data_IF_272333074887
#
_entry.id   IF_272333074887
#
_cell.length_a   1.000
_cell.length_b   1.000
_cell.length_c   1.000
_cell.angle_alpha   90.00
_cell.angle_beta   90.00
_cell.angle_gamma   90.00
#
_symmetry.space_group_name_H-M   'P 1'
#
loop_
_entity.id
_entity.type
_entity.pdbx_description
1 polymer ?
#
# COMPACT_ATOMS: atom_id res chain seq x y z
N UNK A 1 -63.19 -64.55 11.17
CA UNK A 1 -63.94 -64.30 10.12
C UNK A 1 -63.53 -63.16 9.12
N UNK A 2 -63.50 -63.35 8.31
CA UNK A 2 -63.31 -62.47 6.60
C UNK A 2 -62.11 -61.06 6.86
N UNK A 3 -61.40 -61.70 6.33
CA UNK A 3 -60.86 -60.93 4.82
C UNK A 3 -60.75 -59.45 4.67
N UNK A 4 -59.71 -58.55 4.12
CA UNK A 4 -58.98 -58.07 2.71
C UNK A 4 -60.03 -56.62 2.75
N UNK A 5 -59.25 -55.65 2.03
CA UNK A 5 -58.50 -54.97 1.87
C UNK A 5 -58.67 -54.13 1.18
N UNK A 6 -57.49 -53.21 0.64
CA UNK A 6 -57.92 -51.55 -0.32
C UNK A 6 -58.15 -50.54 0.17
N UNK A 7 -56.89 -49.44 0.35
CA UNK A 7 -57.02 -47.95 -0.37
C UNK A 7 -57.89 -47.16 -0.97
N UNK A 8 -57.84 -46.42 -0.40
CA UNK A 8 -58.08 -44.95 -1.61
C UNK A 8 -57.50 -43.61 -0.76
N UNK A 9 -56.29 -42.67 -1.61
CA UNK A 9 -56.13 -41.59 -1.72
C UNK A 9 -57.29 -40.86 -1.46
N UNK A 10 -57.29 -39.42 -0.45
CA UNK A 10 -57.78 -38.25 -0.52
C UNK A 10 -57.04 -37.16 -0.08
N UNK A 11 -57.08 -36.20 -1.28
CA UNK A 11 -56.05 -34.79 -0.79
C UNK A 11 -56.31 -33.92 0.68
N UNK A 12 -55.25 -33.74 0.84
CA UNK A 12 -54.83 -32.13 1.69
C UNK A 12 -54.80 -31.44 0.93
N UNK A 13 -55.63 -30.55 1.05
CA UNK A 13 -55.42 -28.72 0.25
C UNK A 13 -54.57 -28.10 1.69
N UNK A 14 -53.35 -27.83 0.56
CA UNK A 14 -52.59 -26.95 2.00
C UNK A 14 -52.99 -25.44 1.01
N UNK A 15 -53.28 -24.53 1.32
CA UNK A 15 -53.62 -22.90 0.78
C UNK A 15 -52.06 -22.35 0.65
N UNK A 16 -52.13 -21.82 -0.58
CA UNK A 16 -51.29 -20.94 -1.22
C UNK A 16 -51.34 -19.38 -0.01
N UNK A 17 -50.30 -19.30 0.46
CA UNK A 17 -49.18 -18.22 1.31
C UNK A 17 -48.35 -17.66 -0.17
N UNK A 18 -48.66 -16.36 -0.50
CA UNK A 18 -48.04 -15.89 -1.32
C UNK A 18 -46.93 -15.11 -0.97
N UNK A 19 -45.61 -15.89 -0.86
CA UNK A 19 -44.44 -14.87 -0.22
C UNK A 19 -44.21 -13.89 -1.61
N UNK A 20 -44.23 -12.82 -1.06
CA UNK A 20 -43.34 -11.64 -2.01
C UNK A 20 -42.15 -12.45 -2.60
N UNK A 21 -41.72 -13.04 -3.81
CA UNK A 21 -40.70 -13.11 -4.51
C UNK A 21 -39.27 -11.70 -4.62
N UNK A 22 -38.55 -11.32 -3.62
CA UNK A 22 -38.19 -9.93 -3.51
C UNK A 22 -37.07 -10.27 -3.12
N UNK A 23 -35.66 -11.01 -3.70
CA UNK A 23 -34.37 -10.58 -3.61
C UNK A 23 -33.45 -11.70 -4.82
N UNK A 24 -33.84 -11.37 -5.72
CA UNK A 24 -33.22 -12.14 -6.68
C UNK A 24 -31.74 -11.84 -6.17
N UNK A 25 -31.12 -12.98 -6.20
CA UNK A 25 -29.32 -12.77 -5.77
C UNK A 25 -28.98 -11.86 -7.25
N UNK A 26 -28.50 -10.77 -7.32
CA UNK A 26 -27.74 -10.44 -8.73
C UNK A 26 -26.62 -11.47 -9.20
N UNK A 27 -26.57 -12.01 -10.31
CA UNK A 27 -25.30 -12.72 -10.33
C UNK A 27 -24.04 -11.71 -10.88
N UNK A 28 -23.65 -12.68 -9.63
CA UNK A 28 -21.97 -11.56 -9.82
C UNK A 28 -21.66 -11.83 -10.52
N UNK A 29 -21.60 -11.08 -11.84
CA UNK A 29 -20.28 -11.84 -13.57
C UNK A 29 -18.46 -11.67 -12.55
N UNK A 30 -18.61 -13.27 -12.42
CA UNK A 30 -17.04 -13.18 -12.12
C UNK A 30 -16.41 -13.28 -13.75
N UNK A 31 -15.48 -12.21 -14.14
CA UNK A 31 -14.13 -12.11 -15.27
C UNK A 31 -13.36 -13.12 -14.85
N UNK A 32 -13.46 -14.12 -15.69
CA UNK A 32 -12.49 -15.42 -15.37
C UNK A 32 -11.31 -15.25 -16.80
N UNK A 33 -10.04 -15.10 -16.47
CA UNK A 33 -9.16 -15.11 -17.48
C UNK A 33 -7.85 -16.24 -17.20
N UNK A 34 -8.23 -17.32 -17.43
CA UNK A 34 -7.40 -18.33 -16.83
C UNK A 34 -7.83 -18.71 -15.38
N UNK A 35 -6.77 -18.93 -14.40
CA UNK A 35 -7.06 -19.19 -12.84
C UNK A 35 -6.96 -18.16 -12.10
N UNK A 36 -7.23 -16.43 -12.39
CA UNK A 36 -7.62 -15.40 -11.79
C UNK A 36 -8.75 -15.01 -12.09
N UNK A 37 -9.06 -14.78 -10.79
CA UNK A 37 -10.96 -14.61 -10.85
C UNK A 37 -11.11 -12.94 -9.57
N UNK A 38 -11.68 -12.11 -10.29
CA UNK A 38 -11.93 -11.17 -9.76
C UNK A 38 -13.71 -10.83 -9.21
N UNK A 39 -13.96 -10.52 -8.13
CA UNK A 39 -15.73 -10.24 -8.17
C UNK A 39 -15.77 -9.09 -9.02
N UNK A 40 -16.86 -8.98 -9.61
CA UNK A 40 -17.00 -7.69 -10.17
C UNK A 40 -17.19 -6.66 -9.47
N UNK A 41 -16.51 -5.58 -9.36
CA UNK A 41 -15.95 -4.03 -9.06
C UNK A 41 -16.85 -2.99 -10.07
N UNK A 42 -17.33 -2.21 -9.51
CA UNK A 42 -18.06 -0.95 -10.20
C UNK A 42 -16.61 0.07 -10.11
N UNK A 43 -16.48 0.67 -11.31
CA UNK A 43 -15.86 2.08 -11.73
C UNK A 43 -15.83 2.93 -10.41
N UNK A 44 -16.68 3.20 -9.70
CA UNK A 44 -16.40 4.17 -8.91
C UNK A 44 -15.37 3.31 -7.90
N UNK A 45 -15.67 2.20 -7.44
CA UNK A 45 -14.90 1.53 -6.54
C UNK A 45 -13.50 1.17 -7.26
N UNK A 46 -13.21 0.80 -8.48
CA UNK A 46 -11.68 0.50 -8.80
C UNK A 46 -11.09 1.72 -8.96
N UNK A 47 -11.62 3.43 -9.25
CA UNK A 47 -11.07 4.45 -8.94
C UNK A 47 -10.70 5.10 -7.23
N UNK A 48 -11.65 4.20 -6.92
CA UNK A 48 -11.77 4.60 -5.01
C UNK A 48 -10.48 4.10 -4.48
N UNK A 49 -10.41 2.93 -5.11
CA UNK A 49 -8.90 1.37 -4.58
C UNK A 49 -7.64 2.21 -5.23
N UNK A 50 -7.99 2.67 -6.23
CA UNK A 50 -6.29 2.57 -7.20
C UNK A 50 -5.76 3.48 -6.48
N UNK A 51 -4.12 3.42 -6.14
CA UNK A 51 -3.57 4.90 -5.93
C UNK A 51 -3.23 5.99 -6.92
N UNK A 52 -3.58 5.82 -8.29
CA UNK A 52 -3.25 6.65 -9.70
C UNK A 52 -4.09 5.98 -10.22
N UNK A 53 -4.60 6.47 -11.37
CA UNK A 53 -5.35 6.12 -12.41
C UNK A 53 -5.15 7.39 -13.67
N UNK A 54 -4.21 6.84 -14.79
CA UNK A 54 -3.81 7.42 -15.74
C UNK A 54 -4.19 6.99 -17.36
N UNK A 55 -4.07 7.87 -18.25
CA UNK A 55 -4.18 7.24 -19.46
C UNK A 55 -2.81 7.28 -20.39
N UNK A 56 -2.72 6.45 -20.87
CA UNK A 56 -1.09 6.83 -22.28
C UNK A 56 -0.95 5.77 -22.43
N UNK A 57 0.75 5.79 -23.31
CA UNK A 57 0.90 4.80 -24.09
C UNK A 57 2.41 4.17 -23.62
N UNK A 58 2.20 3.10 -23.99
CA UNK A 58 3.53 2.19 -23.14
C UNK A 58 5.12 2.10 -24.32
N UNK A 59 5.77 2.66 -23.79
CA UNK A 59 7.28 2.93 -24.64
C UNK A 59 7.88 1.72 -24.23
N UNK A 60 7.60 0.72 -23.27
CA UNK A 60 8.75 -0.41 -23.21
C UNK A 60 8.12 -0.99 -22.29
N UNK A 61 8.37 -2.43 -22.00
CA UNK A 61 8.37 -3.42 -21.74
C UNK A 61 9.68 -4.61 -21.42
N UNK A 62 9.72 -4.45 -19.88
CA UNK A 62 11.24 -5.13 -19.21
C UNK A 62 10.64 -6.18 -18.72
N UNK A 63 11.85 -7.07 -18.68
CA UNK A 63 11.13 -8.12 -17.48
C UNK A 63 12.44 -7.88 -16.56
N UNK A 64 11.34 -7.53 -14.95
CA UNK A 64 12.22 -7.25 -13.96
C UNK A 64 12.19 -8.20 -12.57
N UNK A 65 13.07 -7.75 -11.61
CA UNK A 65 13.03 -8.19 -10.51
C UNK A 65 12.52 -7.55 -9.13
N UNK A 66 11.60 -7.64 -8.77
CA UNK A 66 11.25 -6.59 -7.05
C UNK A 66 10.57 -7.56 -6.09
N UNK A 67 11.08 -7.67 -4.76
CA UNK A 67 10.77 -8.38 -3.69
C UNK A 67 11.08 -9.57 -4.23
N UNK A 68 12.48 -9.54 -4.51
CA UNK A 68 13.33 -10.71 -5.11
C UNK A 68 12.80 -12.03 -5.97
N UNK A 69 11.43 -11.53 -6.44
CA UNK A 69 10.70 -12.40 -7.64
C UNK A 69 10.34 -11.65 -8.98
N UNK A 70 10.52 -12.22 -9.75
CA UNK A 70 10.18 -11.69 -11.46
C UNK A 70 8.84 -11.60 -11.63
N UNK A 71 8.79 -10.27 -12.30
CA UNK A 71 7.93 -9.21 -12.90
C UNK A 71 7.83 -8.73 -14.14
N UNK A 72 6.86 -8.56 -14.73
CA UNK A 72 7.37 -7.51 -15.70
C UNK A 72 7.02 -5.89 -15.47
N UNK A 73 7.60 -4.87 -16.28
CA UNK A 73 7.48 -3.59 -15.70
C UNK A 73 7.34 -2.95 -16.94
N UNK A 74 5.94 -2.27 -17.53
CA UNK A 74 5.45 -0.99 -18.52
C UNK A 74 6.08 0.34 -18.06
N UNK A 75 7.01 0.64 -19.21
CA UNK A 75 7.19 2.48 -18.71
C UNK A 75 6.19 3.12 -19.88
N UNK A 76 5.67 3.84 -19.45
CA UNK A 76 4.55 5.40 -20.18
C UNK A 76 4.64 6.41 -20.50
N UNK A 77 4.49 6.98 -21.01
CA UNK A 77 4.67 8.14 -21.79
C UNK A 77 2.91 8.47 -21.25
N UNK A 78 2.60 9.11 -20.17
CA UNK A 78 1.07 9.66 -19.39
C UNK A 78 0.24 10.49 -20.54
N UNK A 79 -0.49 10.69 -21.21
CA UNK A 79 -1.24 11.16 -21.54
C UNK A 79 -2.43 12.44 -20.89
N UNK A 80 -2.80 11.94 -20.06
CA UNK A 80 -3.77 12.29 -18.46
C UNK A 80 -3.29 11.21 -17.57
N UNK A 81 -3.38 12.29 -16.26
CA UNK A 81 -3.67 11.66 -15.29
C UNK A 81 -5.02 12.00 -14.61
N UNK A 82 -5.83 11.05 -14.08
CA UNK A 82 -7.34 11.74 -13.64
C UNK A 82 -6.81 11.61 -12.19
N UNK A 83 -6.11 10.59 -11.38
CA UNK A 83 -6.05 10.42 -9.89
C UNK A 83 -4.55 10.09 -9.88
N UNK A 84 -3.64 10.83 -8.61
CA UNK A 84 -2.48 10.40 -8.38
C UNK A 84 -1.34 11.30 -8.79
N UNK A 85 -0.17 10.95 -9.00
CA UNK A 85 0.90 11.40 -10.08
C UNK A 85 0.97 11.03 -11.36
N UNK A 86 2.27 11.72 -11.84
CA UNK A 86 2.46 10.77 -12.93
C UNK A 86 3.16 9.57 -12.94
N UNK A 87 2.68 8.50 -13.36
CA UNK A 87 3.16 7.38 -13.59
C UNK A 87 3.78 7.02 -14.26
N UNK A 88 5.19 6.68 -14.15
CA UNK A 88 6.18 6.17 -15.31
C UNK A 88 6.20 5.27 -15.68
N UNK A 89 6.45 4.14 -14.46
CA UNK A 89 6.37 2.80 -15.00
C UNK A 89 5.55 1.87 -14.04
N UNK A 90 5.12 0.61 -14.59
CA UNK A 90 4.05 0.25 -13.52
C UNK A 90 4.92 -1.31 -14.02
N UNK A 91 4.79 -1.86 -12.37
CA UNK A 91 4.57 -3.26 -12.42
C UNK A 91 3.58 -4.06 -12.54
N UNK A 92 3.79 -5.55 -13.21
CA UNK A 92 2.92 -6.35 -13.37
C UNK A 92 3.09 -7.85 -13.14
N UNK A 93 2.15 -9.13 -12.90
CA UNK A 93 3.30 -10.19 -12.52
C UNK A 93 3.32 -10.38 -14.10
N UNK A 94 4.36 -11.33 -14.05
CA UNK A 94 5.12 -11.83 -15.42
C UNK A 94 3.95 -12.46 -16.23
N UNK A 95 2.99 -12.77 -16.23
CA UNK A 95 1.93 -13.47 -17.00
C UNK A 95 0.58 -13.78 -16.25
N UNK A 96 -0.79 -13.56 -17.34
CA UNK A 96 -2.49 -14.05 -16.60
C UNK A 96 -2.33 -15.15 -15.59
N UNK A 97 -1.60 -16.13 -15.96
CA UNK A 97 -1.89 -17.18 -15.04
C UNK A 97 -1.76 -16.64 -13.53
N UNK A 98 -0.83 -15.65 -13.36
CA UNK A 98 -0.26 -15.15 -12.46
C UNK A 98 -1.42 -13.59 -11.80
N UNK A 99 -2.21 -13.62 -12.79
CA UNK A 99 -3.08 -11.97 -12.97
C UNK A 99 -2.01 -10.74 -13.44
N UNK A 100 -1.41 -11.52 -14.66
CA UNK A 100 -0.05 -9.98 -14.83
C UNK A 100 -0.56 -9.46 -16.03
N UNK A 101 -0.42 -8.52 -16.55
CA UNK A 101 -0.72 -7.60 -17.62
C UNK A 101 -0.02 -7.84 -18.59
N UNK A 102 0.11 -8.51 -19.96
CA UNK A 102 0.76 -8.52 -21.11
C UNK A 102 0.15 -6.98 -21.79
N UNK A 103 1.12 -6.09 -21.65
CA UNK A 103 1.61 -4.74 -22.02
C UNK A 103 2.24 -5.13 -23.71
N UNK A 104 1.77 -4.04 -24.49
CA UNK A 104 2.25 -3.83 -25.38
C UNK A 104 2.68 -3.01 -25.80
N UNK A 105 3.84 -2.67 -26.51
CA UNK A 105 4.54 -1.72 -27.12
C UNK A 105 3.62 -0.39 -28.08
N UNK A 106 3.80 0.52 -28.21
CA UNK A 106 2.99 1.43 -28.74
C UNK A 106 1.58 1.72 -28.41
N UNK A 107 0.64 0.78 -27.59
CA UNK A 107 -0.58 0.76 -27.48
C UNK A 107 -1.04 1.32 -26.06
N UNK A 108 -1.61 2.11 -26.23
CA UNK A 108 -2.69 3.06 -25.32
C UNK A 108 -3.30 2.16 -24.24
N UNK A 109 -3.37 2.64 -23.07
CA UNK A 109 -3.89 2.17 -21.64
C UNK A 109 -4.73 2.84 -20.79
N UNK A 110 -5.75 2.87 -19.89
CA UNK A 110 -6.51 3.26 -19.31
C UNK A 110 -6.00 1.82 -17.53
N UNK A 111 -5.17 3.02 -16.87
CA UNK A 111 -4.25 1.94 -15.92
C UNK A 111 -4.91 2.52 -14.48
N UNK A 112 -5.22 1.95 -13.67
CA UNK A 112 -5.84 1.94 -12.46
C UNK A 112 -4.56 1.41 -11.35
N UNK A 113 -3.48 1.87 -11.12
CA UNK A 113 -2.34 1.17 -10.42
C UNK A 113 -2.38 1.83 -9.28
N UNK A 114 -2.35 0.35 -8.12
CA UNK A 114 -2.21 0.28 -6.63
C UNK A 114 -0.63 0.67 -6.37
N UNK A 115 -0.31 1.44 -5.34
CA UNK A 115 1.17 1.60 -4.97
C UNK A 115 1.46 0.24 -3.67
N UNK A 116 0.58 -0.66 -3.57
CA UNK A 116 0.42 -1.45 -2.92
C UNK A 116 1.93 -2.52 -2.37
N UNK A 117 2.90 -2.25 -3.97
CA UNK A 117 3.91 -2.73 -3.50
C UNK A 117 5.33 -1.98 -3.02
N UNK A 118 4.83 -0.45 -3.14
CA UNK A 118 5.71 0.69 -2.88
C UNK A 118 6.25 1.13 -4.48
N UNK A 119 5.73 1.19 -5.22
CA UNK A 119 5.76 1.11 -6.54
C UNK A 119 4.13 1.29 -7.08
N UNK A 120 3.96 1.47 -7.90
CA UNK A 120 2.95 1.60 -8.72
C UNK A 120 2.77 -0.07 -10.02
N UNK A 121 1.90 -0.63 -9.74
CA UNK A 121 1.31 -1.83 -9.80
C UNK A 121 0.07 -2.14 -10.01
N UNK A 122 -0.44 -3.10 -11.17
CA UNK A 122 -1.66 -3.82 -12.17
C UNK A 122 -1.85 -4.89 -12.17
N UNK A 123 -2.97 -5.75 -11.77
CA UNK A 123 -3.26 -6.08 -12.35
C UNK A 123 -3.79 -6.39 -13.26
N UNK A 124 -4.14 -7.72 -14.25
CA UNK A 124 -5.08 -7.63 -15.72
C UNK A 124 -6.26 -6.91 -15.14
N UNK A 125 -7.27 -6.83 -14.13
CA UNK A 125 -8.02 -6.69 -13.86
C UNK A 125 -8.23 -4.87 -13.36
N UNK A 126 -6.81 -4.40 -13.62
CA UNK A 126 -6.59 -2.75 -13.24
C UNK A 126 -6.71 -2.39 -14.81
N UNK A 127 -6.17 -2.60 -15.42
CA UNK A 127 -6.27 -2.08 -17.03
C UNK A 127 -7.41 -2.30 -18.00
N UNK A 128 -7.27 -1.25 -18.87
CA UNK A 128 -8.54 -1.27 -19.61
C UNK A 128 -7.70 -0.77 -20.86
N UNK A 129 -8.25 -1.36 -22.13
CA UNK A 129 -8.06 -1.21 -23.19
C UNK A 129 -8.98 -1.09 -24.19
N UNK A 130 -8.42 -1.03 -25.96
CA UNK A 130 -9.82 -0.79 -27.10
C UNK A 130 -10.75 0.05 -26.55
N UNK A 131 -12.05 -0.17 -26.78
CA UNK A 131 -13.53 0.91 -26.82
C UNK A 131 -13.66 0.77 -25.28
N UNK A 132 -13.55 0.32 -24.42
CA UNK A 132 -14.10 0.50 -23.46
C UNK A 132 -13.08 1.53 -22.66
N UNK A 133 -11.96 2.11 -22.81
CA UNK A 133 -11.57 3.63 -22.38
C UNK A 133 -12.38 4.47 -22.96
N UNK A 134 -12.56 5.09 -23.68
CA UNK A 134 -13.31 5.99 -24.36
C UNK A 134 -14.61 6.42 -23.42
N UNK A 135 -15.26 5.33 -22.74
CA UNK A 135 -16.86 5.61 -22.04
C UNK A 135 -16.00 5.76 -20.86
N UNK A 136 -14.97 4.61 -19.87
CA UNK A 136 -14.35 5.10 -18.86
C UNK A 136 -13.89 6.63 -18.67
N UNK A 137 -12.79 7.03 -19.71
CA UNK A 137 -12.54 8.52 -19.96
C UNK A 137 -13.45 9.52 -19.81
N UNK A 138 -15.14 9.16 -20.53
CA UNK A 138 -15.58 9.80 -20.00
C UNK A 138 -16.98 10.07 -18.97
N UNK A 139 -16.76 9.11 -18.38
CA UNK A 139 -17.07 8.81 -17.02
C UNK A 139 -16.22 9.53 -16.15
N UNK A 140 -14.86 9.52 -16.10
CA UNK A 140 -13.87 10.09 -14.91
C UNK A 140 -13.87 11.47 -15.21
N UNK A 141 -14.30 11.75 -16.40
CA UNK A 141 -14.20 13.43 -16.78
C UNK A 141 -15.19 13.70 -16.47
N UNK A 142 -16.53 13.59 -16.03
CA UNK A 142 -17.90 13.58 -15.68
C UNK A 142 -17.75 13.32 -14.25
N UNK A 143 -16.71 12.54 -13.37
CA UNK A 143 -17.39 12.17 -12.17
C UNK A 143 -16.94 13.45 -11.33
N UNK A 144 -18.57 13.91 -10.62
CA UNK A 144 -18.42 13.99 -9.52
C UNK A 144 -18.17 13.62 -8.09
N UNK A 145 -16.73 13.88 -7.83
CA UNK A 145 -16.19 12.56 -6.84
C UNK A 145 -17.00 12.13 -5.67
N UNK A 146 -16.92 10.74 -5.22
CA UNK A 146 -17.18 10.67 -4.25
C UNK A 146 -18.61 10.77 -3.27
N UNK A 147 -19.55 9.92 -3.00
CA UNK A 147 -20.50 10.31 -1.97
C UNK A 147 -20.38 11.29 -0.64
N UNK A 148 -20.13 12.50 -0.65
CA UNK A 148 -19.86 12.77 0.67
C UNK A 148 -20.80 12.49 1.75
N UNK A 149 -20.97 11.76 2.86
CA UNK A 149 -21.56 11.78 3.76
C UNK A 149 -22.65 13.09 4.19
N UNK A 150 -23.33 13.44 4.43
CA UNK A 150 -24.74 14.05 4.20
C UNK A 150 -23.68 15.23 5.70
N UNK A 151 -23.57 16.54 5.48
CA UNK A 151 -22.89 17.32 6.19
C UNK A 151 -23.72 17.12 7.78
N UNK A 152 -23.24 17.62 8.75
CA UNK A 152 -23.69 17.67 10.12
C UNK A 152 -23.25 16.10 10.92
N UNK A 153 -23.85 16.11 11.91
CA UNK A 153 -23.61 15.01 13.26
C UNK A 153 -24.31 13.67 12.57
N UNK A 154 -23.46 12.53 12.44
CA UNK A 154 -23.77 11.18 11.98
C UNK A 154 -23.90 10.18 13.27
N UNK A 155 -24.70 9.09 13.35
CA UNK A 155 -24.28 8.30 14.75
C UNK A 155 -23.76 7.27 13.89
N UNK A 156 -22.70 6.80 14.47
CA UNK A 156 -22.06 5.80 13.53
C UNK A 156 -21.56 4.57 14.91
N UNK A 157 -21.78 3.50 14.74
CA UNK A 157 -20.64 2.22 15.49
C UNK A 157 -19.19 2.69 14.83
N UNK A 158 -18.00 2.90 15.88
CA UNK A 158 -17.23 2.54 16.02
C UNK A 158 -16.69 1.24 16.68
N UNK A 159 -15.77 0.98 16.58
CA UNK A 159 -15.17 -0.25 16.98
C UNK A 159 -13.84 0.13 17.92
N UNK A 160 -13.29 -0.37 19.19
CA UNK A 160 -11.93 0.60 20.04
C UNK A 160 -10.99 0.06 19.47
N UNK A 161 -10.07 0.66 18.94
CA UNK A 161 -8.44 0.14 18.17
C UNK A 161 -7.53 0.25 19.53
N UNK A 162 -7.57 -0.13 21.11
CA UNK A 162 -7.04 0.34 22.22
C UNK A 162 -5.95 -0.55 22.03
N UNK A 163 -6.16 -1.90 21.69
CA UNK A 163 -5.21 -3.32 21.35
C UNK A 163 -4.18 -2.99 20.74
N UNK A 164 -4.40 -2.06 19.05
CA UNK A 164 -3.59 -1.98 18.06
C UNK A 164 -2.32 -1.01 18.51
N UNK A 165 -1.17 -1.31 17.91
CA UNK A 165 -0.02 -0.44 18.16
C UNK A 165 0.15 -0.22 16.02
N UNK A 166 0.65 1.07 16.77
CA UNK A 166 0.88 1.34 15.40
C UNK A 166 2.67 1.41 15.22
N UNK A 167 3.57 1.61 14.25
CA UNK A 167 5.02 1.36 14.70
C UNK A 167 4.93 2.27 12.64
N UNK A 168 6.29 2.92 13.11
CA UNK A 168 7.27 3.67 11.92
C UNK A 168 8.42 2.66 11.94
N UNK A 169 9.20 2.13 10.91
CA UNK A 169 10.47 2.15 10.88
C UNK A 169 10.61 0.84 11.43
N UNK A 170 9.71 0.13 12.65
CA UNK A 170 9.67 -0.71 13.22
C UNK A 170 9.70 -0.28 14.49
N UNK A 171 9.62 1.02 15.09
CA UNK A 171 9.98 1.69 16.24
C UNK A 171 7.98 1.64 15.95
N UNK A 172 7.51 1.43 17.79
CA UNK A 172 6.18 1.17 17.85
C UNK A 172 6.12 3.12 18.47
N UNK A 173 5.11 3.51 18.40
CA UNK A 173 4.94 5.14 18.16
C UNK A 173 4.06 5.15 18.99
N UNK A 174 3.75 6.17 19.79
CA UNK A 174 2.38 6.75 21.04
C UNK A 174 1.13 6.74 20.24
N UNK A 175 0.33 6.41 20.19
CA UNK A 175 -0.93 6.93 19.93
C UNK A 175 -1.86 7.43 20.97
N UNK A 176 -2.29 8.50 20.94
CA UNK A 176 -3.34 9.35 21.99
C UNK A 176 -3.67 10.51 21.01
N UNK A 177 -5.45 10.43 21.41
CA UNK A 177 -6.42 9.26 22.34
C UNK A 177 -6.12 8.20 21.03
N UNK A 178 -6.22 6.95 21.65
CA UNK A 178 -6.65 5.73 20.84
C UNK A 178 -7.35 5.66 19.50
N UNK A 179 -6.58 4.95 18.86
CA UNK A 179 -7.38 4.42 17.22
C UNK A 179 -8.51 3.98 17.59
N UNK A 180 -9.45 3.76 16.44
CA UNK A 180 -10.64 3.23 16.35
C UNK A 180 -11.08 2.34 15.09
N UNK A 181 -11.64 1.41 14.76
CA UNK A 181 -11.74 0.99 13.63
C UNK A 181 -13.19 1.21 13.08
N UNK A 182 -13.68 1.43 11.87
CA UNK A 182 -15.10 1.86 11.08
C UNK A 182 -14.56 1.69 9.82
N UNK A 183 -15.88 1.17 9.65
CA UNK A 183 -15.79 0.37 7.73
C UNK A 183 -14.66 -0.09 7.44
N UNK A 184 -14.01 -1.34 8.00
CA UNK A 184 -12.93 -2.03 7.69
C UNK A 184 -11.87 -1.73 7.56
N UNK A 185 -11.58 0.04 8.39
CA UNK A 185 -10.69 1.28 8.14
C UNK A 185 -9.96 1.12 9.79
N UNK A 186 -8.73 1.20 9.31
CA UNK A 186 -7.97 1.46 11.15
C UNK A 186 -7.87 3.67 10.89
N UNK A 187 -8.56 4.00 12.21
CA UNK A 187 -8.82 5.47 12.25
C UNK A 187 -8.06 5.69 13.20
N UNK A 188 -7.20 6.61 13.14
CA UNK A 188 -6.00 7.19 13.75
C UNK A 188 -6.46 8.96 14.42
N UNK A 189 -5.87 9.36 15.69
CA UNK A 189 -6.29 10.62 15.95
C UNK A 189 -5.25 11.66 14.50
N UNK A 190 -5.57 12.67 14.24
CA UNK A 190 -4.88 13.60 13.80
C UNK A 190 -3.53 13.71 14.45
N UNK A 191 -3.62 13.85 15.77
CA UNK A 191 -2.63 14.11 16.91
C UNK A 191 -1.44 12.93 16.39
N UNK A 192 -1.65 11.71 15.73
CA UNK A 192 -0.24 10.73 15.47
C UNK A 192 0.39 11.58 14.63
N UNK A 193 0.14 12.42 13.71
CA UNK A 193 0.72 12.94 12.42
C UNK A 193 1.34 14.09 12.77
N UNK A 194 0.71 14.87 13.35
CA UNK A 194 1.35 16.00 14.12
C UNK A 194 2.60 15.69 14.98
N UNK A 195 1.93 15.22 16.14
CA UNK A 195 2.72 15.73 17.66
C UNK A 195 3.73 14.33 17.69
N UNK A 196 3.51 13.43 17.13
CA UNK A 196 4.36 12.11 16.94
C UNK A 196 5.31 11.87 15.72
N UNK A 197 4.93 12.26 14.71
CA UNK A 197 5.20 12.00 12.90
C UNK A 197 6.13 13.70 12.77
N UNK A 198 5.29 14.53 13.61
CA UNK A 198 6.49 16.03 12.99
C UNK A 198 5.63 16.77 12.12
N UNK A 199 4.50 16.10 11.36
CA UNK A 199 3.49 16.78 10.28
C UNK A 199 2.79 18.09 10.61
N UNK A 200 2.19 18.87 9.92
CA UNK A 200 1.90 20.21 10.00
C UNK A 200 0.24 19.90 10.30
N UNK A 201 -0.72 20.30 11.20
CA UNK A 201 -2.02 20.20 10.47
C UNK A 201 -2.85 21.46 11.30
N UNK A 202 -3.18 22.23 10.76
CA UNK A 202 -4.37 23.49 10.52
C UNK A 202 -5.58 23.49 10.63
N UNK A 203 -6.31 23.92 11.89
CA UNK A 203 -7.69 24.55 11.95
C UNK A 203 -7.93 25.55 10.63
N UNK A 204 -8.65 25.41 9.77
CA UNK A 204 -9.32 26.79 9.03
C UNK A 204 -10.92 27.29 9.50
N UNK A 205 -10.65 28.01 10.81
CA UNK A 205 -12.04 28.50 11.46
C UNK A 205 -13.11 29.46 10.33
N UNK A 206 -12.73 29.71 9.40
CA UNK A 206 -13.47 30.07 8.22
C UNK A 206 -14.51 29.37 7.16
N UNK A 207 -13.65 28.60 6.85
CA UNK A 207 -14.04 27.01 6.12
C UNK A 207 -14.61 26.57 6.85
N UNK A 208 -14.48 26.21 8.38
CA UNK A 208 -14.61 24.72 9.01
C UNK A 208 -13.76 23.65 7.96
N UNK A 209 -12.54 24.10 7.89
CA UNK A 209 -11.77 22.59 7.72
C UNK A 209 -9.97 22.38 8.21
N UNK A 210 -10.16 21.70 8.49
CA UNK A 210 -8.59 20.64 8.88
C UNK A 210 -7.52 20.08 7.97
N UNK A 211 -6.41 20.90 7.23
CA UNK A 211 -5.65 21.42 6.66
C UNK A 211 -4.05 20.14 7.42
N UNK A 212 -4.16 19.58 6.95
CA UNK A 212 -2.96 18.42 7.06
C UNK A 212 -1.82 18.77 6.14
N UNK A 213 -1.00 19.73 6.72
CA UNK A 213 0.42 20.03 5.66
C UNK A 213 1.79 19.22 5.68
N UNK A 214 2.23 19.02 4.35
CA UNK A 214 3.55 18.50 4.64
C UNK A 214 4.68 19.28 4.90
N UNK A 215 5.66 19.12 5.59
CA UNK A 215 7.15 20.09 6.39
C UNK A 215 7.57 20.71 5.20
N UNK A 216 7.79 19.93 3.78
CA UNK A 216 8.18 20.36 2.80
C UNK A 216 7.27 22.02 2.04
N UNK A 217 6.45 21.79 2.33
CA UNK A 217 5.14 23.26 2.09
C UNK A 217 5.25 24.07 2.78
N UNK A 218 6.10 24.41 3.88
CA UNK A 218 5.46 25.14 5.39
C UNK A 218 6.74 26.54 5.03
N UNK A 219 7.54 26.33 4.13
CA UNK A 219 8.60 27.38 4.19
C UNK A 219 7.95 29.17 4.44
N UNK A 220 7.23 29.29 4.59
CA UNK A 220 6.30 30.64 4.42
C UNK A 220 4.98 30.75 5.54
N UNK A 221 4.40 29.53 6.14
CA UNK A 221 3.74 29.37 6.94
C UNK A 221 3.12 29.87 8.52
N UNK A 222 4.35 29.92 8.55
CA UNK A 222 3.95 29.56 10.44
C UNK A 222 3.95 31.12 10.82
N UNK A 223 3.98 32.23 10.15
CA UNK A 223 4.09 33.28 10.54
C UNK A 223 2.51 34.11 10.92
N UNK A 224 1.79 33.42 10.58
CA UNK A 224 0.23 33.68 10.49
C UNK A 224 -1.03 32.55 11.19
N UNK A 225 -0.50 31.68 11.72
CA UNK A 225 -1.30 30.71 12.42
C UNK A 225 -1.45 31.06 14.36
N UNK A 226 -2.28 31.45 14.86
CA UNK A 226 -3.06 31.39 16.16
C UNK A 226 -2.48 30.02 17.16
N UNK A 227 -1.56 30.39 17.81
CA UNK A 227 -1.17 29.26 18.71
C UNK A 227 -2.40 28.82 19.49
N UNK A 228 -3.42 29.97 19.64
CA UNK A 228 -4.71 29.08 20.59
C UNK A 228 -5.36 27.99 19.97
N UNK A 229 -4.77 27.82 18.49
CA UNK A 229 -5.74 26.56 17.64
C UNK A 229 -5.38 25.50 17.86
N UNK A 230 -4.55 25.22 18.91
CA UNK A 230 -3.64 24.01 19.77
C UNK A 230 -4.65 23.74 20.89
N UNK A 231 -5.74 23.75 21.15
CA UNK A 231 -6.46 23.46 21.84
C UNK A 231 -7.86 22.14 21.95
N UNK A 232 -7.12 21.12 21.53
CA UNK A 232 -7.53 20.01 21.81
C UNK A 232 -7.82 20.34 23.18
N UNK A 233 -9.31 20.20 23.73
CA UNK A 233 -10.10 20.50 25.17
C UNK A 233 -9.72 19.06 26.05
N UNK A 234 -8.74 19.02 26.92
CA UNK A 234 -8.53 17.74 27.40
C UNK A 234 -9.30 16.81 28.46
N UNK A 235 -10.90 17.15 28.37
CA UNK A 235 -12.16 16.94 28.23
C UNK A 235 -12.50 15.96 27.35
N UNK A 236 -12.09 15.25 26.57
CA UNK A 236 -12.06 13.50 25.66
C UNK A 236 -12.77 13.08 26.70
N UNK A 237 -13.72 12.39 26.95
CA UNK A 237 -14.00 11.02 27.41
C UNK A 237 -13.63 10.07 26.91
N UNK A 238 -12.44 10.07 25.20
CA UNK A 238 -11.75 9.14 24.71
C UNK A 238 -12.07 7.65 24.01
N UNK A 239 -11.83 7.32 23.67
CA UNK A 239 -11.96 5.79 23.03
C UNK A 239 -12.07 4.82 24.45
N UNK A 240 -13.47 4.45 24.17
CA UNK A 240 -13.68 2.78 25.76
C UNK A 240 -12.84 2.35 25.66
N UNK A 241 -12.07 1.87 26.62
CA UNK A 241 -11.09 0.74 27.25
C UNK A 241 -11.44 -0.57 26.49
N UNK A 242 -12.76 -0.34 26.67
CA UNK A 242 -13.45 -1.54 26.21
C UNK A 242 -13.21 -2.46 24.47
N UNK A 243 -13.19 -3.58 24.21
CA UNK A 243 -13.18 -4.43 22.98
C UNK A 243 -14.68 -4.08 22.34
N UNK A 244 -16.09 -3.75 23.15
CA UNK A 244 -16.93 -3.51 22.41
C UNK A 244 -17.26 -2.75 21.32
N UNK A 245 -18.09 -3.00 20.30
CA UNK A 245 -18.49 -2.01 19.61
C UNK A 245 -18.93 -1.09 20.21
N UNK A 246 -19.32 0.50 20.17
CA UNK A 246 -19.85 1.18 20.76
C UNK A 246 -20.97 2.92 19.54
N UNK A 247 -21.77 3.08 19.46
CA UNK A 247 -22.23 4.03 18.76
C UNK A 247 -21.89 5.00 19.25
N UNK A 248 -21.77 6.21 18.33
CA UNK A 248 -21.11 7.69 18.91
C UNK A 248 -21.69 8.44 17.55
N UNK A 249 -21.59 9.71 17.93
CA UNK A 249 -21.97 10.64 17.29
C UNK A 249 -21.01 11.07 16.68
N UNK A 250 -20.89 11.72 15.26
CA UNK A 250 -19.50 12.15 14.71
C UNK A 250 -20.19 13.05 13.56
N UNK A 251 -19.20 14.14 13.36
CA UNK A 251 -19.33 14.82 12.21
C UNK A 251 -18.37 15.01 11.06
N UNK A 252 -19.43 15.11 9.77
CA UNK A 252 -18.28 14.72 8.60
C UNK A 252 -18.16 16.13 8.25
N UNK A 253 -18.66 17.18 7.86
CA UNK A 253 -18.80 18.18 7.23
C UNK A 253 -17.65 19.31 7.72
N UNK A 254 -16.87 19.08 8.56
CA UNK A 254 -15.64 19.79 9.30
C UNK A 254 -14.77 19.69 9.37
N UNK A 255 -14.33 18.26 7.84
CA UNK A 255 -12.73 17.66 7.83
C UNK A 255 -12.49 17.41 6.62
N UNK A 256 -12.14 18.23 5.92
CA UNK A 256 -11.19 17.86 5.04
C UNK A 256 -9.81 17.87 4.44
N UNK A 257 -9.17 16.78 4.49
CA UNK A 257 -7.99 16.25 4.57
C UNK A 257 -7.03 16.92 3.36
N UNK A 258 -6.41 18.03 3.40
CA UNK A 258 -5.26 18.10 2.07
C UNK A 258 -3.86 17.63 1.94
N UNK A 259 -3.01 16.95 1.75
CA UNK A 259 -1.83 16.57 1.55
C UNK A 259 -1.19 17.05 0.75
N UNK A 260 -0.01 17.80 0.78
CA UNK A 260 0.85 18.30 -0.98
C UNK A 260 -0.11 19.75 -1.47
N UNK A 261 -0.55 20.36 -0.59
CA UNK A 261 -1.86 21.47 -1.22
C UNK A 261 -2.44 20.62 -1.79
N UNK A 262 -2.86 19.65 -2.51
CA UNK A 262 -3.83 18.81 -2.84
C UNK A 262 -5.17 18.29 -2.01
N UNK A 263 -6.60 18.51 -2.01
CA UNK A 263 -7.55 18.30 -1.57
C UNK A 263 -7.55 16.54 -1.97
N UNK A 264 -7.60 15.66 -0.48
CA UNK A 264 -7.40 14.29 -0.58
C UNK A 264 -8.77 13.96 -0.78
N UNK A 265 -9.60 13.27 -1.53
CA UNK A 265 -10.72 12.54 -1.57
C UNK A 265 -11.24 11.12 -0.99
N UNK A 266 -10.77 11.02 0.67
CA UNK A 266 -10.42 9.67 0.77
C UNK A 266 -11.67 8.72 0.76
N UNK A 267 -11.09 7.52 0.98
CA UNK A 267 -12.31 6.29 0.27
C UNK A 267 -13.18 6.25 1.50
N UNK A 268 -12.48 6.59 2.60
CA UNK A 268 -13.33 6.83 3.66
C UNK A 268 -13.35 8.41 4.43
N UNK A 269 -14.50 8.95 4.11
CA UNK A 269 -14.47 10.34 4.93
C UNK A 269 -13.64 10.67 6.51
N UNK A 270 -12.80 11.48 6.36
CA UNK A 270 -12.26 11.69 8.55
C UNK A 270 -13.65 11.90 8.76
N UNK A 271 -13.65 12.03 10.32
CA UNK A 271 -14.70 12.70 11.31
C UNK A 271 -14.65 13.54 12.74
N UNK A 272 -14.72 14.10 12.50
CA UNK A 272 -14.77 14.18 14.28
C UNK A 272 -15.46 13.41 14.93
N UNK A 273 -14.91 12.85 16.05
CA UNK A 273 -15.16 11.83 17.60
C UNK A 273 -15.02 12.82 18.59
N UNK A 274 -15.36 13.42 19.40
CA UNK A 274 -15.41 14.00 21.01
C UNK A 274 -14.16 15.09 20.80
N UNK A 275 -14.49 16.27 19.97
CA UNK A 275 -13.86 17.22 19.68
C UNK A 275 -12.24 16.71 18.69
N UNK A 276 -11.79 15.16 18.78
CA UNK A 276 -10.96 14.42 18.30
C UNK A 276 -11.05 14.65 16.57
N UNK A 277 -10.24 14.61 15.62
CA UNK A 277 -9.91 14.70 14.07
C UNK A 277 -9.24 13.35 14.36
N UNK A 278 -10.71 12.03 13.29
CA UNK A 278 -9.91 10.27 12.86
C UNK A 278 -9.92 10.26 11.45
N UNK A 279 -8.83 10.48 11.45
CA UNK A 279 -8.07 9.98 9.84
C UNK A 279 -8.22 8.58 9.05
N UNK A 280 -8.37 8.50 7.83
CA UNK A 280 -8.43 6.65 7.94
C UNK A 280 -6.43 6.86 7.60
N UNK A 281 -5.58 5.94 8.85
CA UNK A 281 -4.16 5.80 8.48
C UNK A 281 -3.69 5.60 7.13
N UNK A 282 -3.99 4.25 6.92
CA UNK A 282 -3.53 3.71 5.62
C UNK A 282 -3.88 5.17 4.35
N UNK A 283 -4.86 5.41 3.89
CA UNK A 283 -5.29 6.65 3.42
C UNK A 283 -4.45 7.66 3.59
N UNK A 284 -4.19 8.46 4.61
CA UNK A 284 -3.61 9.50 4.84
C UNK A 284 -1.90 9.18 4.69
N UNK A 285 -1.40 8.20 5.71
CA UNK A 285 0.00 7.65 5.65
C UNK A 285 0.57 7.77 3.95
N UNK A 286 -0.52 6.43 3.73
CA UNK A 286 0.31 6.34 1.93
C UNK A 286 0.29 7.87 1.21
N UNK A 287 -0.95 9.09 1.04
CA UNK A 287 -0.37 10.62 0.55
C UNK A 287 0.94 10.67 1.07
N UNK A 288 0.88 10.50 2.48
CA UNK A 288 2.74 11.28 2.65
C UNK A 288 3.65 10.61 2.42
N UNK A 289 3.72 9.56 1.56
CA UNK A 289 4.80 8.46 1.02
C UNK A 289 5.23 7.72 2.26
N UNK A 290 4.25 7.40 3.35
CA UNK A 290 4.24 5.89 3.98
C UNK A 290 3.76 4.95 3.51
N UNK A 291 3.94 4.16 3.23
CA UNK A 291 3.76 2.63 2.85
C UNK A 291 2.86 1.98 4.66
N UNK A 292 1.37 1.50 4.35
CA UNK A 292 0.94 1.07 5.76
C UNK A 292 0.76 -0.62 5.39
N UNK A 293 1.39 -1.52 6.03
CA UNK A 293 1.05 -2.83 6.39
C UNK A 293 0.12 -3.58 7.68
N UNK A 294 -0.59 -4.43 7.24
CA UNK A 294 -1.31 -5.22 8.43
C UNK A 294 -0.19 -6.06 9.12
N UNK A 295 0.08 -5.78 10.17
CA UNK A 295 0.51 -7.41 10.83
C UNK A 295 -0.74 -8.54 11.71
N UNK A 296 -1.14 -9.27 11.13
CA UNK A 296 -2.65 -9.30 11.65
C UNK A 296 -2.41 -10.31 13.48
N UNK A 297 -1.10 -10.96 13.12
CA UNK A 297 -1.11 -11.77 14.48
C UNK A 297 -0.88 -11.20 15.69
N UNK A 298 -0.02 -9.94 15.22
CA UNK A 298 0.42 -8.79 16.35
C UNK A 298 -0.38 -7.56 16.33
N UNK A 299 -1.29 -7.65 15.40
CA UNK A 299 -2.74 -6.14 15.64
C UNK A 299 -1.83 -5.46 15.90
N UNK A 300 -0.85 -5.19 14.38
CA UNK A 300 0.09 -3.76 13.94
C UNK A 300 0.09 -3.43 13.04
N UNK A 301 -0.25 -2.11 13.01
CA UNK A 301 -0.09 -1.54 11.92
C UNK A 301 1.49 -0.64 11.78
N UNK A 302 1.91 -1.20 10.62
CA UNK A 302 3.57 -1.00 10.87
C UNK A 302 3.59 0.05 9.46
N UNK A 303 3.67 0.91 9.54
CA UNK A 303 4.36 1.88 8.83
C UNK A 303 5.79 1.94 8.50
N UNK A 304 6.31 1.72 6.84
CA UNK A 304 7.46 2.12 6.29
C UNK A 304 7.26 3.72 5.16
N UNK A 305 8.64 4.44 5.94
CA UNK A 305 8.36 5.24 4.72
C UNK A 305 9.82 4.98 3.68
N UNK A 306 9.24 5.03 2.87
CA UNK A 306 9.10 4.56 1.40
C UNK A 306 9.84 5.93 -0.18
N UNK A 307 9.34 7.24 0.92
CA UNK A 307 9.61 8.70 -0.19
C UNK A 307 11.11 8.32 -0.45
N UNK A 308 11.12 8.75 -1.41
CA UNK A 308 12.47 8.86 -2.73
C UNK A 308 13.43 9.92 -1.71
N UNK A 309 14.44 8.57 -1.55
CA UNK A 309 15.78 9.40 -1.15
C UNK A 309 16.16 10.36 -1.78
N UNK A 310 17.09 11.19 -1.25
CA UNK A 310 17.42 12.67 -2.14
C UNK A 310 18.63 12.13 -2.30
N UNK A 311 19.19 12.58 -3.57
CA UNK A 311 20.55 11.92 -4.07
C UNK A 311 21.57 12.43 -3.04
N UNK A 312 21.58 14.08 -3.06
CA UNK A 312 22.35 14.26 -1.99
C UNK A 312 22.58 14.19 -0.47
N UNK A 313 21.35 13.17 -0.03
CA UNK A 313 21.22 12.66 0.66
C UNK A 313 22.52 11.58 1.35
N UNK A 314 23.35 11.37 -0.03
CA UNK A 314 24.35 10.47 0.05
C UNK A 314 23.69 8.63 0.70
N UNK A 315 22.71 8.35 -0.09
CA UNK A 315 22.52 6.87 0.57
C UNK A 315 23.40 6.01 -0.65
N UNK A 316 23.52 4.96 0.81
CA UNK A 316 24.47 3.84 -0.01
C UNK A 316 23.63 2.53 -0.23
N UNK A 317 24.06 2.00 -0.94
CA UNK A 317 23.48 0.40 -2.38
C UNK A 317 23.77 -0.55 -0.81
N UNK A 318 22.19 -1.44 -0.91
CA UNK A 318 22.21 -2.47 0.24
C UNK A 318 22.08 -3.30 -0.83
N UNK A 319 22.52 -4.77 -0.34
CA UNK A 319 22.08 -5.85 -0.71
C UNK A 319 21.43 -6.99 0.40
N UNK A 320 20.49 -7.21 0.39
CA UNK A 320 19.71 -8.23 1.30
C UNK A 320 19.31 -9.21 0.53
N UNK A 321 19.73 -10.42 1.39
CA UNK A 321 19.21 -11.72 0.77
C UNK A 321 17.82 -12.00 2.02
N UNK A 322 16.85 -12.11 1.42
CA UNK A 322 15.29 -12.24 1.97
C UNK A 322 14.87 -13.26 1.88
N UNK A 323 14.43 -14.08 3.32
CA UNK A 323 14.15 -15.62 3.78
C UNK A 323 12.52 -15.94 2.65
N UNK A 324 12.34 -16.93 2.35
CA UNK A 324 11.05 -17.12 1.52
C UNK A 324 10.55 -17.81 2.43
N UNK A 325 11.02 -18.38 4.06
CA UNK A 325 9.98 -18.92 4.69
C UNK A 325 9.86 -17.84 6.27
N UNK A 326 10.01 -16.72 6.02
CA UNK A 326 9.68 -16.03 7.27
C UNK A 326 10.89 -15.34 8.50
N UNK A 327 11.99 -15.87 8.12
CA UNK A 327 13.46 -15.69 8.71
C UNK A 327 13.67 -13.97 8.61
N UNK A 328 14.78 -13.82 9.36
CA UNK A 328 15.16 -12.21 9.01
C UNK A 328 16.14 -12.50 7.70
N UNK A 329 16.39 -11.27 7.29
CA UNK A 329 16.78 -10.49 5.94
C UNK A 329 18.65 -10.51 6.42
N UNK A 330 19.49 -10.99 5.31
CA UNK A 330 20.85 -11.20 5.52
C UNK A 330 21.25 -9.88 4.81
N UNK A 331 21.82 -8.97 5.42
CA UNK A 331 22.57 -7.88 5.00
C UNK A 331 23.95 -7.95 4.59
N UNK A 332 24.06 -8.33 3.09
CA UNK A 332 25.22 -8.35 2.31
C UNK A 332 26.47 -7.39 2.59
N UNK A 333 27.12 -7.47 3.39
CA UNK A 333 28.55 -6.92 3.65
C UNK A 333 29.11 -6.31 2.80
N UNK A 334 29.71 -7.96 2.38
CA UNK A 334 31.05 -8.18 1.35
C UNK A 334 30.68 -9.36 0.02
N UNK A 335 30.69 -9.27 -1.36
CA UNK A 335 30.35 -10.52 -1.98
C UNK A 335 31.54 -10.54 -2.91
N UNK A 336 32.48 -11.30 -2.76
CA UNK A 336 33.78 -11.71 -3.54
C UNK A 336 34.18 -13.65 -4.09
N UNK A 337 34.38 -13.17 -5.31
CA UNK A 337 34.66 -15.21 -5.62
C UNK A 337 33.44 -15.61 -5.35
N UNK A 338 32.14 -16.00 -5.13
CA UNK A 338 31.67 -16.58 -4.89
C UNK A 338 30.80 -16.67 -3.08
N UNK A 339 31.48 -15.63 -2.62
CA UNK A 339 31.70 -16.14 -0.67
C UNK A 339 31.05 -14.70 -0.79
N UNK A 340 30.47 -14.50 0.40
CA UNK A 340 29.55 -13.47 0.88
C UNK A 340 29.96 -13.89 2.23
N UNK A 341 29.89 -11.99 2.93
CA UNK A 341 30.06 -11.85 4.14
C UNK A 341 28.63 -11.41 4.52
N UNK A 342 28.25 -11.46 5.72
CA UNK A 342 26.54 -11.15 5.69
C UNK A 342 26.28 -11.25 7.22
N UNK A 343 25.63 -10.43 7.54
CA UNK A 343 24.54 -10.35 8.97
C UNK A 343 23.28 -10.10 9.18
N UNK A 344 22.66 -10.97 10.13
CA UNK A 344 21.06 -10.56 10.13
C UNK A 344 21.16 -9.59 10.32
N UNK A 345 20.01 -9.16 9.69
CA UNK A 345 18.95 -8.10 9.57
C UNK A 345 17.83 -7.90 11.01
N UNK A 346 18.34 -7.52 12.57
CA UNK A 346 18.06 -7.45 13.54
C UNK A 346 17.78 -5.96 14.15
N UNK A 347 16.36 -6.04 14.58
CA UNK A 347 16.21 -4.59 15.59
C UNK A 347 16.93 -4.82 16.81
N UNK A 348 18.26 -4.10 17.31
CA UNK A 348 19.14 -4.15 18.13
C UNK A 348 18.14 -3.89 19.38
N UNK A 349 18.31 -3.85 20.79
CA UNK A 349 17.71 -3.65 21.19
C UNK A 349 18.96 -2.81 22.24
N UNK A 350 18.27 -1.52 22.90
CA UNK A 350 19.62 -0.91 23.31
C UNK A 350 20.51 -1.47 24.26
N UNK A 351 21.77 -1.44 23.88
CA UNK A 351 23.15 -2.05 24.83
C UNK A 351 23.49 -3.28 24.25
N UNK A 352 22.58 -3.83 22.88
CA UNK A 352 22.77 -5.05 22.26
C UNK A 352 24.13 -5.01 21.49
N UNK A 353 24.48 -6.34 21.53
CA UNK A 353 26.43 -6.68 20.53
C UNK A 353 25.31 -6.12 19.11
N UNK A 354 26.19 -6.12 17.81
CA UNK A 354 25.88 -6.01 16.69
C UNK A 354 25.89 -7.47 16.30
N UNK A 355 25.24 -7.57 15.22
CA UNK A 355 24.58 -9.50 14.83
C UNK A 355 26.36 -9.93 14.37
N UNK A 356 27.30 -10.93 14.82
CA UNK A 356 28.14 -11.67 14.26
C UNK A 356 28.32 -11.55 12.58
N UNK A 357 29.43 -11.19 11.91
CA UNK A 357 29.13 -11.31 10.63
C UNK A 357 29.54 -13.13 10.37
N UNK A 358 28.73 -13.45 9.23
CA UNK A 358 29.04 -14.83 9.12
C UNK A 358 29.51 -14.86 7.46
N UNK A 359 30.09 -16.43 7.22
CA UNK A 359 30.42 -16.13 5.75
C UNK A 359 30.28 -17.19 5.17
N UNK A 360 29.93 -17.23 4.27
CA UNK A 360 28.80 -18.72 3.06
C UNK A 360 29.17 -18.69 1.74
N UNK A 361 28.70 -19.93 0.76
CA UNK A 361 28.98 -19.30 -0.58
C UNK A 361 28.20 -18.91 -1.38
N UNK A 362 28.11 -17.69 -1.86
CA UNK A 362 26.41 -16.78 -2.46
C UNK A 362 25.64 -17.99 -2.78
N UNK A 363 26.02 -19.10 -4.24
CA UNK A 363 25.10 -19.95 -4.67
C UNK A 363 24.90 -20.81 -3.17
N UNK A 364 24.96 -21.17 -2.42
CA UNK A 364 24.10 -22.08 -1.38
C UNK A 364 23.18 -21.24 -0.64
N UNK A 365 23.66 -19.99 -0.76
CA UNK A 365 22.56 -19.35 0.33
C UNK A 365 21.30 -18.64 -0.83
N UNK A 366 21.57 -18.95 -2.12
CA UNK A 366 20.35 -18.86 -3.12
C UNK A 366 19.72 -20.02 -3.69
N UNK A 367 20.38 -21.04 -3.34
CA UNK A 367 20.04 -22.26 -4.06
C UNK A 367 18.80 -22.77 -3.40
N UNK A 368 18.22 -23.70 -4.75
CA UNK A 368 16.39 -23.87 -4.50
C UNK A 368 16.78 -25.32 -3.48
N UNK A 369 16.08 -25.27 -2.29
CA UNK A 369 16.38 -26.71 -1.71
C UNK A 369 14.64 -27.17 -1.82
N UNK A 370 14.32 -28.58 -1.55
CA UNK A 370 13.25 -28.70 -1.26
C UNK A 370 12.73 -28.40 0.06
N UNK A 371 12.11 -28.01 0.41
CA UNK A 371 11.47 -27.38 1.68
C UNK A 371 12.32 -26.72 3.14
N UNK A 372 13.54 -25.87 2.51
CA UNK A 372 13.87 -24.83 3.74
C UNK A 372 14.74 -23.90 3.79
N UNK A 373 14.48 -22.75 3.67
CA UNK A 373 15.47 -21.53 3.70
C UNK A 373 16.35 -21.71 2.20
N UNK A 374 15.43 -20.86 1.19
CA UNK A 374 16.43 -20.09 0.30
C UNK A 374 15.85 -18.66 0.45
N UNK A 375 17.48 -17.82 -0.19
CA UNK A 375 17.33 -15.99 0.12
C UNK A 375 17.11 -15.67 -1.15
N UNK A 376 16.56 -14.47 -1.25
CA UNK A 376 16.12 -13.75 -2.76
C UNK A 376 16.94 -12.45 -2.61
N UNK A 377 18.03 -12.27 -3.54
CA UNK A 377 18.67 -11.36 -3.78
C UNK A 377 17.65 -9.70 -3.95
N UNK A 378 17.43 -9.15 -3.41
CA UNK A 378 16.97 -7.63 -3.03
C UNK A 378 18.22 -6.78 -2.72
N UNK A 379 17.81 -5.24 -3.81
CA UNK A 379 18.66 -4.43 -3.57
C UNK A 379 18.07 -3.22 -2.96
N UNK A 380 18.28 -2.21 -2.27
CA UNK A 380 18.37 -1.10 -1.78
C UNK A 380 18.72 -0.13 -1.52
N UNK A 381 18.55 1.14 -2.31
CA UNK A 381 19.38 2.80 -1.56
C UNK A 381 18.30 3.25 0.02
N UNK A 382 19.32 2.49 1.22
CA UNK A 382 19.85 3.03 2.00
C UNK A 382 19.91 4.29 2.62
N UNK A 383 19.47 5.55 3.18
CA UNK A 383 20.14 6.34 4.29
C UNK A 383 19.63 6.63 5.54
N UNK A 384 20.21 6.53 6.25
CA UNK A 384 19.53 6.55 8.15
C UNK A 384 18.78 5.03 7.79
N UNK A 385 17.53 5.05 8.78
CA UNK A 385 16.57 4.30 8.70
C UNK A 385 15.75 3.92 7.69
N UNK A 386 15.66 4.77 6.54
CA UNK A 386 14.85 4.98 4.88
C UNK A 386 15.44 4.16 4.05
N UNK A 387 14.69 3.18 3.48
CA UNK A 387 15.07 2.08 2.71
C UNK A 387 14.48 1.97 1.42
N UNK A 388 14.73 1.88 -0.09
CA UNK A 388 14.49 2.40 -1.24
C UNK A 388 14.65 1.20 -2.04
N UNK A 389 13.87 0.04 -1.88
CA UNK A 389 14.27 -1.15 -2.86
C UNK A 389 13.80 -0.69 -4.16
N UNK A 390 15.20 -1.05 -5.30
CA UNK A 390 15.24 -1.08 -6.29
C UNK A 390 14.71 -2.41 -7.18
N UNK A 391 14.09 -1.91 -8.54
CA UNK A 391 13.59 -3.07 -9.46
C UNK A 391 15.17 -3.77 -10.00
N UNK A 392 15.15 -4.31 -10.01
CA UNK A 392 16.77 -5.11 -10.35
C UNK A 392 16.20 -5.67 -12.07
N UNK A 393 17.01 -5.07 -12.86
CA UNK A 393 16.64 -5.38 -14.43
C UNK A 393 17.24 -7.31 -14.87
N UNK A 394 16.19 -7.90 -15.76
CA UNK A 394 16.60 -9.57 -15.71
C UNK A 394 17.87 -9.91 -16.14
N UNK A 395 18.45 -8.74 -16.78
CA UNK A 395 19.87 -9.11 -17.02
C UNK A 395 20.85 -9.20 -15.99
N UNK A 396 20.57 -8.24 -15.45
CA UNK A 396 21.53 -8.16 -13.94
C UNK A 396 21.72 -8.96 -13.38
N UNK A 397 20.06 -9.64 -12.36
CA UNK A 397 20.00 -10.62 -11.58
C UNK A 397 20.46 -11.75 -12.63
N UNK A 398 20.05 -12.46 -13.96
CA UNK A 398 20.66 -13.69 -14.07
C UNK A 398 22.55 -13.48 -13.80
N UNK A 399 23.05 -12.60 -14.05
CA UNK A 399 24.15 -11.87 -13.88
C UNK A 399 25.13 -12.18 -12.53
N UNK A 400 24.41 -11.56 -11.77
CA UNK A 400 24.52 -11.54 -10.26
C UNK A 400 24.26 -13.00 -10.01
N UNK A 401 23.48 -14.13 -10.04
CA UNK A 401 23.31 -15.10 -9.93
C UNK A 401 24.48 -16.23 -10.38
N UNK A 402 24.45 -16.06 -11.81
CA UNK A 402 25.51 -16.68 -12.77
C UNK A 402 27.55 -16.20 -12.67
N UNK A 403 27.32 -14.72 -12.50
CA UNK A 403 28.71 -14.46 -12.89
C UNK A 403 29.40 -13.62 -11.80
N UNK A 404 30.87 -14.32 -11.66
CA UNK A 404 31.49 -14.07 -9.95
C UNK A 404 32.09 -12.60 -10.78
N UNK A 405 32.59 -12.30 -11.48
CA UNK A 405 32.90 -11.19 -12.48
C UNK A 405 32.22 -9.87 -11.47
N UNK A 406 30.42 -10.00 -12.09
CA UNK A 406 29.74 -9.25 -11.90
C UNK A 406 29.41 -8.80 -10.13
N UNK A 407 29.59 -10.12 -9.39
CA UNK A 407 29.34 -9.84 -7.85
C UNK A 407 30.45 -9.39 -7.43
N UNK A 408 31.81 -9.67 -7.94
CA UNK A 408 33.22 -8.94 -7.73
C UNK A 408 33.29 -6.90 -7.88
N UNK A 409 32.14 -6.86 -9.10
CA UNK A 409 31.87 -5.77 -9.07
C UNK A 409 30.75 -4.97 -8.57
N UNK A 410 29.73 -5.57 -7.92
CA UNK A 410 29.29 -5.40 -7.07
C UNK A 410 29.20 -4.86 -5.65
N UNK A 411 30.53 -5.60 -5.10
CA UNK A 411 31.21 -5.64 -3.96
C UNK A 411 31.90 -4.04 -4.29
N UNK A 412 31.96 -3.43 -5.26
CA UNK A 412 33.03 -2.17 -5.17
C UNK A 412 31.87 -0.82 -4.73
N UNK A 413 30.18 -1.32 -5.13
CA UNK A 413 29.34 -0.61 -4.81
C UNK A 413 28.79 -0.30 -3.52
N UNK A 414 28.61 -1.57 -2.93
CA UNK A 414 28.09 -2.26 -1.92
C UNK A 414 28.67 -1.34 -0.48
N UNK A 415 27.77 -0.68 0.28
CA UNK A 415 27.92 0.08 1.07
C UNK A 415 28.58 1.52 1.29
N UNK A 416 28.76 1.74 -0.66
CA UNK A 416 29.47 3.02 -0.93
C UNK A 416 28.21 4.16 -1.58
N UNK A 417 29.09 5.70 -1.10
CA UNK A 417 27.48 6.45 -1.66
C UNK A 417 27.67 6.34 -3.29
N UNK A 418 26.08 6.17 -3.25
CA UNK A 418 25.62 5.96 -4.88
C UNK A 418 24.84 7.49 -5.54
N UNK A 419 26.44 7.64 -6.05
CA UNK A 419 26.12 8.73 -6.87
C UNK A 419 24.95 8.67 -8.13
N UNK A 420 25.25 7.44 -8.99
CA UNK A 420 24.54 7.45 -10.20
C UNK A 420 22.84 6.85 -10.15
N UNK A 421 22.14 7.55 -10.00
CA UNK A 421 20.77 7.64 -9.15
C UNK A 421 20.15 6.91 -10.28
N UNK A 422 19.62 5.14 -9.98
CA UNK A 422 19.25 4.36 -10.97
C UNK A 422 17.43 5.34 -11.55
N UNK A 423 17.21 5.70 -12.54
CA UNK A 423 16.24 5.80 -13.18
C UNK A 423 15.14 5.63 -12.91
N UNK A 424 13.82 6.06 -12.20
CA UNK A 424 12.69 5.45 -11.77
C UNK A 424 13.36 4.01 -10.71
N UNK A 425 14.69 4.07 -10.27
CA UNK A 425 14.54 2.56 -9.35
C UNK A 425 14.56 1.64 -9.70
N UNK A 426 15.98 1.67 -11.19
CA UNK A 426 15.56 0.59 -12.20
C UNK A 426 17.30 0.70 -11.80
N UNK A 427 17.44 -0.21 -11.43
CA UNK A 427 18.70 -0.84 -11.16
C UNK A 427 19.67 -2.44 -12.55
N UNK A 428 20.37 -1.60 -13.31
CA UNK A 428 20.95 -2.29 -14.37
C UNK A 428 22.03 -2.86 -14.16
N UNK A 429 22.85 -3.51 -15.22
CA UNK A 429 24.33 -3.92 -15.06
C UNK A 429 25.37 -2.69 -15.47
N UNK A 430 24.31 -1.43 -16.14
CA UNK A 430 25.28 -0.44 -16.89
C UNK A 430 25.58 0.49 -15.20
N UNK A 431 25.09 0.43 -14.07
CA UNK A 431 25.12 0.83 -12.76
C UNK A 431 26.79 -0.11 -11.84
N UNK A 432 26.77 -1.10 -12.45
CA UNK A 432 27.78 -2.09 -11.83
C UNK A 432 28.90 -2.29 -12.60
N UNK A 433 28.77 -1.19 -13.73
CA UNK A 433 30.02 -1.35 -14.34
C UNK A 433 30.71 -0.36 -14.64
#
# INVERSE_FOLDING_TARGET
MKKTMITCLTAAMIGLAAIPAGFTAVPQKTYASGLCTKEATTPEYDYMVASNVFYGTVTKVDDVYFDGKPYRMATFVSDKSFKGDFVHTVLTAPDSTQCGVTFEMGHNYLVYANNRLGHPAVSEFDVLQGDEIKERIAWLENMNMVPTPPAGEQYITLYPGTDVSVALNGSILPVSPAPVYFENSLYVPTTLFRDVLGYVTVWNSETGRYDILLKSDWAGIAAKGDPAQSQFNGSSIGVPASSEPFTAPVTYSDVTVKVDGRIYAPENQPFKYDGVVYVPLRDTAEKLGLKVNWIKDMKLAQMKDIRPIDPLERPVLTMKLSSNTGGHDLIVDRVNDGQVVYHEDRILNYGSTPPAQQTASFSELIKETDGGQNYRVRLFLQHDERENELIITDKLMKSLLTDPAVRTKMNFVLGHDFFNWPTYGVFSTANVD
#
